data_IF_839740213077
#
_entry.id   IF_839740213077
#
_cell.length_a   1.000
_cell.length_b   1.000
_cell.length_c   1.000
_cell.angle_alpha   90.00
_cell.angle_beta   90.00
_cell.angle_gamma   90.00
#
_symmetry.space_group_name_H-M   'P 1'
#
loop_
_entity.id
_entity.type
_entity.pdbx_description
1 polymer ?
#
# COMPACT_ATOMS: atom_id res chain seq x y z
N UNK A 1 12.91 8.04 8.79
CA UNK A 1 11.68 7.40 8.04
C UNK A 1 10.76 8.08 7.43
N UNK A 2 11.31 7.59 6.19
CA UNK A 2 10.95 7.97 4.98
C UNK A 2 10.46 6.57 4.11
N UNK A 3 9.70 6.02 3.11
CA UNK A 3 9.09 5.14 2.76
C UNK A 3 9.61 4.92 1.23
N UNK A 4 10.92 3.60 1.52
CA UNK A 4 11.41 3.80 0.21
C UNK A 4 11.11 2.03 -0.17
N UNK A 5 10.67 1.40 -1.47
CA UNK A 5 11.38 0.57 -2.10
C UNK A 5 12.98 0.04 -1.92
N UNK A 6 13.41 -0.20 -0.56
CA UNK A 6 14.81 -0.83 -0.30
C UNK A 6 15.16 -2.19 -0.96
N UNK A 7 15.42 -2.17 -1.86
CA UNK A 7 15.59 -3.68 -2.73
C UNK A 7 17.05 -4.11 -1.95
N UNK A 8 17.05 -4.95 -0.94
CA UNK A 8 18.74 -5.40 -0.74
C UNK A 8 19.00 -5.03 0.75
N UNK A 9 17.56 -4.42 1.45
CA UNK A 9 18.02 -4.25 2.60
C UNK A 9 18.28 -4.61 3.74
N UNK A 10 19.34 -4.62 4.66
CA UNK A 10 20.15 -5.12 5.57
C UNK A 10 19.35 -4.19 6.49
N UNK A 11 19.40 -5.42 7.36
CA UNK A 11 18.96 -5.03 9.26
C UNK A 11 19.47 -4.46 9.90
N UNK A 12 21.03 -4.51 9.89
CA UNK A 12 21.78 -3.96 10.95
C UNK A 12 22.09 -2.69 10.81
N UNK A 13 22.59 -2.60 9.26
CA UNK A 13 23.61 -1.25 9.06
C UNK A 13 22.50 -0.25 7.89
N UNK A 14 21.06 -0.68 7.75
CA UNK A 14 20.31 0.25 6.53
C UNK A 14 19.41 0.99 6.91
N UNK A 15 19.38 1.56 6.62
CA UNK A 15 17.48 2.69 6.70
C UNK A 15 17.02 3.36 5.59
N UNK A 16 15.84 4.25 5.34
CA UNK A 16 14.82 3.23 5.84
C UNK A 16 13.88 2.30 4.89
N UNK A 17 12.84 1.56 5.78
CA UNK A 17 11.84 0.58 4.71
C UNK A 17 11.19 0.88 3.99
N UNK A 18 9.87 0.58 3.85
CA UNK A 18 8.61 0.57 3.05
C UNK A 18 7.91 1.50 3.75
N UNK A 19 7.57 1.34 5.44
CA UNK A 19 6.62 2.00 6.29
C UNK A 19 7.00 3.64 7.22
N UNK A 20 5.92 3.99 7.35
CA UNK A 20 6.07 5.25 8.12
C UNK A 20 5.03 5.36 9.41
N UNK A 21 5.40 4.96 10.45
CA UNK A 21 4.66 4.34 11.68
C UNK A 21 5.11 5.31 12.55
N UNK A 22 4.47 7.22 12.98
CA UNK A 22 5.61 7.96 13.79
C UNK A 22 5.11 8.09 15.15
N UNK A 23 5.04 6.64 15.54
CA UNK A 23 4.74 6.30 16.88
C UNK A 23 6.45 5.42 18.27
N UNK A 24 6.62 6.31 18.66
CA UNK A 24 7.84 6.16 20.05
C UNK A 24 6.95 5.40 21.02
N UNK A 25 7.34 3.92 21.69
CA UNK A 25 6.95 3.59 22.68
C UNK A 25 8.52 3.61 23.75
N UNK A 26 8.45 4.45 25.09
CA UNK A 26 9.26 4.05 26.18
C UNK A 26 8.81 3.19 27.46
N UNK A 27 9.77 2.18 28.07
CA UNK A 27 9.81 1.91 29.18
C UNK A 27 10.29 2.70 30.39
N UNK A 28 10.20 3.34 31.18
CA UNK A 28 10.55 3.30 32.21
C UNK A 28 10.46 2.71 33.35
N UNK A 29 11.28 2.64 34.42
CA UNK A 29 11.11 2.04 36.12
C UNK A 29 9.98 2.42 36.58
N UNK A 30 9.24 3.57 35.94
CA UNK A 30 8.09 3.70 36.93
C UNK A 30 6.71 3.64 35.95
N UNK A 31 6.99 3.22 35.10
CA UNK A 31 6.18 2.67 34.13
C UNK A 31 6.29 2.83 32.60
N UNK A 32 5.04 3.40 31.67
CA UNK A 32 5.37 3.69 30.21
C UNK A 32 4.98 5.14 29.81
N UNK A 33 5.37 5.41 28.77
CA UNK A 33 4.97 6.33 27.70
C UNK A 33 5.26 6.32 26.00
N UNK A 34 4.46 6.88 25.34
CA UNK A 34 4.58 7.02 24.09
C UNK A 34 3.81 8.27 23.51
N UNK A 35 4.51 8.52 22.40
CA UNK A 35 4.62 9.80 21.61
C UNK A 35 4.20 9.45 20.35
N UNK A 36 3.26 9.72 19.63
CA UNK A 36 2.80 9.83 18.25
C UNK A 36 2.85 11.06 18.02
N UNK A 37 3.87 11.55 17.01
CA UNK A 37 3.82 12.51 15.78
C UNK A 37 2.96 12.69 14.98
N UNK A 38 2.04 13.10 15.08
CA UNK A 38 0.93 13.28 13.81
C UNK A 38 1.39 14.21 12.88
N UNK A 39 2.34 13.47 12.28
CA UNK A 39 3.16 14.68 10.88
C UNK A 39 3.30 13.56 9.98
N UNK A 40 2.89 13.64 8.75
CA UNK A 40 2.90 12.52 7.76
C UNK A 40 3.97 12.43 6.74
N UNK A 41 5.25 13.98 6.85
CA UNK A 41 6.01 14.09 6.06
C UNK A 41 7.21 12.94 6.62
N UNK A 42 8.41 12.92 5.47
CA UNK A 42 9.66 12.37 5.77
C UNK A 42 10.04 13.13 7.48
N UNK A 43 10.26 12.21 8.31
CA UNK A 43 10.76 12.39 9.15
C UNK A 43 11.50 11.78 9.83
N UNK A 44 12.59 11.54 10.88
CA UNK A 44 14.16 10.85 11.46
C UNK A 44 13.78 11.50 12.68
N UNK A 45 14.02 10.11 13.33
CA UNK A 45 14.27 9.55 15.24
C UNK A 45 15.83 9.30 15.41
N UNK A 46 16.42 10.61 16.14
CA UNK A 46 17.36 10.20 17.09
C UNK A 46 17.11 9.95 18.20
N UNK A 47 17.84 8.62 18.33
CA UNK A 47 17.56 7.14 19.76
C UNK A 47 18.18 7.74 20.44
N UNK A 48 19.11 9.03 20.75
CA UNK A 48 20.76 9.00 21.54
C UNK A 48 21.79 8.43 21.36
N UNK A 49 22.10 8.68 19.78
CA UNK A 49 23.01 7.91 18.96
C UNK A 49 23.57 9.43 18.87
N UNK A 50 23.21 10.89 18.61
CA UNK A 50 24.35 11.46 18.82
C UNK A 50 25.42 12.22 20.27
N UNK A 51 26.26 12.29 19.54
CA UNK A 51 27.64 12.58 20.72
C UNK A 51 27.79 13.99 20.63
N UNK A 52 27.23 14.34 21.97
CA UNK A 52 27.55 15.73 22.51
C UNK A 52 28.59 15.48 23.89
N UNK A 53 29.45 16.85 23.57
CA UNK A 53 30.04 16.71 24.57
C UNK A 53 29.50 17.76 25.71
N UNK A 54 28.57 18.59 25.83
CA UNK A 54 27.51 19.50 26.88
C UNK A 54 26.20 18.73 27.25
N UNK A 55 26.07 17.74 26.34
CA UNK A 55 24.69 17.31 26.28
C UNK A 55 24.32 15.58 26.76
N UNK A 56 23.99 15.22 27.94
CA UNK A 56 23.46 13.55 27.91
C UNK A 56 22.93 12.94 26.58
N UNK A 57 22.79 11.84 25.82
CA UNK A 57 22.05 11.02 25.33
C UNK A 57 20.81 11.65 25.43
N UNK A 58 19.94 12.17 24.53
CA UNK A 58 18.79 12.65 24.33
C UNK A 58 18.04 11.87 22.97
N UNK A 59 17.01 12.08 22.78
CA UNK A 59 15.62 11.90 21.90
C UNK A 59 15.58 12.79 21.02
N UNK A 60 15.21 12.84 19.73
CA UNK A 60 14.96 14.25 19.10
C UNK A 60 14.42 13.30 17.79
N UNK A 61 13.20 14.41 17.33
CA UNK A 61 12.14 13.92 16.25
C UNK A 61 12.53 14.91 15.74
N UNK A 62 12.73 15.14 14.17
CA UNK A 62 12.35 15.98 13.38
C UNK A 62 11.08 15.53 11.87
N UNK A 63 10.62 16.35 11.42
CA UNK A 63 9.82 16.05 10.00
C UNK A 63 10.62 17.30 8.99
N UNK A 64 10.94 16.99 7.71
CA UNK A 64 11.08 18.23 6.95
C UNK A 64 9.83 18.99 6.78
N UNK A 65 8.39 18.86 6.47
CA UNK A 65 7.37 19.54 6.36
C UNK A 65 6.11 19.23 7.78
N UNK A 66 5.68 20.07 7.88
CA UNK A 66 4.29 20.48 8.28
C UNK A 66 4.53 20.58 10.55
N UNK A 67 3.41 20.66 10.55
CA UNK A 67 3.46 21.56 12.15
C UNK A 67 3.83 20.17 13.62
N UNK A 68 4.48 20.58 13.79
CA UNK A 68 4.33 19.62 15.34
C UNK A 68 3.59 19.63 15.90
N UNK A 69 2.69 18.47 15.69
CA UNK A 69 1.65 17.93 16.26
C UNK A 69 1.84 16.54 16.36
N UNK A 70 1.52 16.53 18.63
CA UNK A 70 1.98 15.12 18.68
C UNK A 70 0.80 14.61 20.21
N UNK A 71 0.68 13.53 20.18
CA UNK A 71 -0.04 12.92 21.16
C UNK A 71 0.84 12.35 22.52
N UNK A 72 0.83 12.56 23.44
CA UNK A 72 1.60 11.68 24.57
C UNK A 72 0.25 11.43 25.21
N UNK A 73 0.87 10.16 25.58
CA UNK A 73 0.42 8.53 26.08
C UNK A 73 1.27 8.40 27.71
N UNK A 74 0.14 7.91 28.46
CA UNK A 74 1.12 7.52 29.73
C UNK A 74 0.47 6.14 30.23
N UNK A 75 0.94 5.35 30.95
CA UNK A 75 0.32 3.88 31.28
C UNK A 75 1.39 3.90 32.23
N UNK A 76 1.02 2.33 33.13
CA UNK A 76 1.73 1.68 33.82
C UNK A 76 2.75 0.64 32.99
N UNK A 77 2.31 -0.26 32.47
CA UNK A 77 2.92 -0.87 31.02
C UNK A 77 2.64 -0.62 30.01
N UNK A 78 4.48 -1.25 29.41
CA UNK A 78 3.91 -0.49 28.08
C UNK A 78 2.88 -1.07 26.82
N UNK A 79 2.00 -2.48 27.27
CA UNK A 79 1.30 -3.05 26.87
C UNK A 79 -0.18 -2.43 27.01
N UNK A 80 -0.47 -1.50 27.48
CA UNK A 80 -1.49 -0.41 27.87
C UNK A 80 -1.32 0.63 26.96
N UNK A 81 0.01 0.93 26.32
CA UNK A 81 -0.36 1.80 25.27
C UNK A 81 -0.58 1.75 24.31
N UNK A 82 -1.03 0.35 23.77
CA UNK A 82 -1.49 -0.26 22.22
C UNK A 82 -2.98 0.50 22.33
N UNK A 83 -3.65 -0.53 23.06
CA UNK A 83 -5.24 0.27 23.01
C UNK A 83 -5.29 1.84 22.97
N UNK A 84 -4.35 2.77 23.31
CA UNK A 84 -4.58 4.15 23.43
C UNK A 84 -3.88 4.94 22.53
N UNK A 85 -3.34 4.11 21.42
CA UNK A 85 -2.69 4.57 20.18
C UNK A 85 -3.87 4.25 18.90
N UNK A 86 -4.49 2.94 19.28
CA UNK A 86 -5.32 2.26 18.51
C UNK A 86 -7.16 3.22 18.75
N UNK A 87 -7.08 3.91 19.89
CA UNK A 87 -8.41 4.73 19.85
C UNK A 87 -8.30 5.81 18.83
N UNK A 88 -7.18 6.58 18.43
CA UNK A 88 -6.86 7.77 17.76
C UNK A 88 -6.73 7.07 16.24
N UNK A 89 -6.12 5.81 16.23
CA UNK A 89 -5.73 5.60 14.65
C UNK A 89 -6.98 4.12 14.56
N UNK A 90 -7.60 4.06 15.23
CA UNK A 90 -8.77 2.78 14.45
C UNK A 90 -8.39 1.62 14.94
N UNK A 91 -9.20 0.60 15.28
CA UNK A 91 -8.91 -1.24 15.71
C UNK A 91 -8.85 -1.94 14.24
N UNK A 92 -8.28 -2.81 14.26
CA UNK A 92 -7.57 -3.66 13.03
C UNK A 92 -8.82 -4.60 12.91
N UNK A 93 -9.07 -4.77 11.48
CA UNK A 93 -10.17 -5.45 10.60
C UNK A 93 -10.47 -6.40 11.05
N UNK A 94 -11.50 -7.05 11.58
CA UNK A 94 -11.14 -8.64 11.50
C UNK A 94 -11.82 -9.50 10.27
N UNK A 95 -10.55 -10.21 9.58
CA UNK A 95 -10.05 -11.14 8.74
C UNK A 95 -10.89 -11.80 8.68
N UNK A 96 -11.03 -12.43 6.92
CA UNK A 96 -11.60 -13.91 7.00
C UNK A 96 -10.90 -14.47 7.44
N UNK A 97 -11.51 -16.06 7.52
CA UNK A 97 -11.09 -17.17 8.52
C UNK A 97 -9.78 -18.08 7.71
N UNK A 98 -10.26 -17.41 6.16
CA UNK A 98 -9.00 -18.13 5.06
C UNK A 98 -7.61 -17.22 4.98
N UNK A 99 -8.04 -16.09 5.68
CA UNK A 99 -6.27 -15.08 5.65
C UNK A 99 -5.30 -15.01 6.66
N UNK A 100 -5.75 -16.41 7.52
CA UNK A 100 -4.89 -17.01 8.75
C UNK A 100 -4.53 -18.33 8.06
N UNK A 101 -4.84 -18.60 7.38
CA UNK A 101 -3.93 -19.82 6.09
C UNK A 101 -2.60 -19.81 5.86
N UNK A 102 -1.88 -21.06 5.26
CA UNK A 102 -1.29 -20.48 4.13
C UNK A 102 -1.47 -20.16 2.62
N UNK A 103 -0.43 -19.12 2.57
CA UNK A 103 -0.67 -18.27 0.97
C UNK A 103 0.81 -18.66 0.58
N UNK A 104 0.13 -19.21 -1.02
CA UNK A 104 0.89 -19.47 -1.53
C UNK A 104 1.64 -18.14 -2.47
N UNK A 105 3.19 -17.95 -2.56
CA UNK A 105 3.32 -16.74 -3.58
C UNK A 105 4.52 -16.84 -4.42
N UNK A 106 4.80 -16.80 -5.59
CA UNK A 106 5.85 -16.45 -6.44
C UNK A 106 5.95 -15.86 -7.65
N UNK A 107 6.85 -15.14 -8.29
CA UNK A 107 7.12 -14.77 -9.30
C UNK A 107 7.14 -15.73 -10.25
N UNK A 108 8.16 -16.84 -10.47
CA UNK A 108 8.40 -17.76 -11.14
C UNK A 108 6.70 -18.26 -11.99
N UNK A 109 6.11 -18.21 -11.29
CA UNK A 109 4.93 -18.77 -11.51
C UNK A 109 4.03 -18.38 -12.65
N UNK A 110 4.11 -16.91 -12.29
CA UNK A 110 3.27 -16.19 -13.17
C UNK A 110 4.61 -15.27 -14.02
N UNK A 111 5.60 -15.28 -14.38
CA UNK A 111 6.59 -15.55 -15.25
C UNK A 111 7.14 -16.25 -16.43
N UNK A 112 6.00 -17.17 -15.74
CA UNK A 112 6.54 -18.32 -16.81
C UNK A 112 5.50 -18.17 -18.31
N UNK A 113 5.88 -18.40 -19.55
CA UNK A 113 5.14 -18.76 -20.83
C UNK A 113 4.05 -19.54 -20.64
N UNK A 114 3.86 -20.54 -19.85
CA UNK A 114 2.55 -21.31 -19.33
C UNK A 114 1.80 -20.91 -18.06
N UNK A 115 1.89 -19.89 -17.47
CA UNK A 115 1.91 -19.27 -16.17
C UNK A 115 0.24 -20.37 -15.45
N UNK A 116 -1.05 -20.21 -16.53
CA UNK A 116 -1.72 -20.46 -16.17
C UNK A 116 -2.05 -22.09 -15.56
N UNK A 117 -1.15 -23.01 -16.39
CA UNK A 117 -0.82 -24.35 -16.32
C UNK A 117 -0.05 -24.32 -14.96
N UNK A 118 0.90 -23.24 -14.76
CA UNK A 118 1.95 -23.90 -13.47
C UNK A 118 1.18 -23.13 -12.30
N UNK A 119 0.26 -22.57 -12.65
CA UNK A 119 -0.92 -22.54 -11.43
C UNK A 119 -1.94 -23.33 -10.80
N UNK A 120 -2.65 -24.43 -11.98
CA UNK A 120 -3.14 -25.23 -11.77
C UNK A 120 -2.49 -26.51 -11.14
N UNK A 121 -0.88 -26.84 -11.88
CA UNK A 121 -0.32 -27.70 -11.05
C UNK A 121 -0.05 -27.30 -9.17
N UNK A 122 -0.02 -26.22 -9.14
CA UNK A 122 0.25 -25.62 -7.98
C UNK A 122 -0.70 -26.62 -7.13
N UNK A 123 -2.03 -26.29 -7.32
CA UNK A 123 -2.99 -27.04 -6.79
C UNK A 123 -3.17 -28.73 -7.03
N UNK A 124 -2.36 -29.03 -7.67
CA UNK A 124 -2.18 -30.62 -7.85
C UNK A 124 -0.52 -30.75 -7.18
N UNK A 125 -0.11 -30.13 -6.92
CA UNK A 125 1.09 -30.57 -5.79
C UNK A 125 0.25 -30.33 -4.30
N UNK A 126 -0.34 -29.38 -3.82
CA UNK A 126 -1.04 -29.00 -2.78
C UNK A 126 -1.74 -30.20 -2.37
N UNK A 127 -2.52 -31.31 -2.91
CA UNK A 127 -3.06 -32.30 -3.13
C UNK A 127 -1.89 -33.07 -3.06
N UNK A 128 -0.98 -33.31 -3.79
CA UNK A 128 0.09 -34.68 -3.93
C UNK A 128 0.85 -34.55 -2.45
N UNK A 129 0.71 -33.73 -2.30
CA UNK A 129 2.29 -33.55 -0.67
C UNK A 129 1.18 -33.19 0.59
N UNK A 130 0.00 -33.41 0.88
CA UNK A 130 -0.84 -32.78 1.39
C UNK A 130 -0.96 -31.89 2.60
N UNK A 131 -0.02 -30.73 1.65
CA UNK A 131 -0.34 -29.55 2.38
C UNK A 131 -1.64 -28.29 2.06
N UNK A 132 -2.06 -28.24 3.24
CA UNK A 132 -3.09 -27.12 3.27
C UNK A 132 -2.66 -25.63 3.13
N UNK A 133 -3.67 -25.20 2.09
CA UNK A 133 -3.33 -23.82 1.30
C UNK A 133 -4.90 -23.26 1.69
N UNK A 134 -5.06 -21.88 1.82
CA UNK A 134 -5.94 -21.61 1.33
C UNK A 134 -6.23 -19.80 0.53
N UNK A 135 -4.72 -19.80 0.02
CA UNK A 135 -4.92 -18.45 -0.77
C UNK A 135 -3.49 -18.94 -1.37
N UNK A 136 -3.35 -17.87 -3.11
CA UNK A 136 -2.13 -17.79 -3.57
C UNK A 136 -2.25 -16.52 -3.92
N UNK A 137 -1.10 -15.74 -3.71
CA UNK A 137 -0.79 -14.09 -3.79
C UNK A 137 -0.08 -14.46 -5.56
N UNK A 138 -1.19 -13.69 -6.25
CA UNK A 138 -0.58 -13.68 -8.20
C UNK A 138 0.39 -12.52 -8.22
N UNK A 139 1.58 -13.08 -8.23
CA UNK A 139 2.54 -11.93 -8.59
C UNK A 139 2.42 -10.93 -10.40
N UNK A 140 2.91 -9.61 -10.04
CA UNK A 140 2.69 -9.00 -11.36
C UNK A 140 3.11 -9.56 -13.06
N UNK A 141 3.69 -10.99 -12.83
CA UNK A 141 4.11 -11.63 -13.87
C UNK A 141 2.55 -12.20 -15.39
N UNK A 142 1.33 -11.82 -14.61
CA UNK A 142 0.03 -11.92 -15.00
C UNK A 142 -0.22 -10.70 -16.00
N UNK A 143 0.51 -9.65 -15.77
CA UNK A 143 -0.04 -8.18 -16.30
C UNK A 143 1.51 -8.02 -17.42
N UNK A 144 2.32 -8.99 -17.76
CA UNK A 144 3.63 -8.90 -18.49
C UNK A 144 3.10 -8.35 -19.60
N UNK A 145 3.59 -7.61 -20.45
CA UNK A 145 3.03 -7.15 -21.95
C UNK A 145 4.64 -6.71 -22.81
N UNK A 146 5.13 -7.88 -23.51
CA UNK A 146 6.77 -7.61 -23.55
C UNK A 146 7.53 -7.95 -22.28
N UNK A 147 8.35 -6.98 -22.33
CA UNK A 147 9.53 -7.03 -21.19
C UNK A 147 8.94 -6.04 -19.96
N UNK A 148 7.36 -5.51 -20.00
CA UNK A 148 7.38 -4.22 -18.96
C UNK A 148 5.96 -5.18 -18.25
N UNK A 149 5.16 -4.80 -17.21
CA UNK A 149 4.10 -4.76 -16.71
C UNK A 149 3.06 -3.65 -16.35
N UNK A 150 2.17 -3.71 -16.94
CA UNK A 150 0.91 -3.22 -16.86
C UNK A 150 -0.53 -3.53 -15.99
N UNK A 151 -0.73 -2.87 -15.41
CA UNK A 151 -1.56 -3.37 -13.76
C UNK A 151 -3.06 -2.95 -14.76
N UNK A 152 -3.94 -4.08 -14.27
CA UNK A 152 -5.50 -3.82 -14.96
C UNK A 152 -4.93 -4.03 -15.95
N UNK A 153 -3.95 -5.08 -16.68
CA UNK A 153 -4.47 -5.94 -18.16
C UNK A 153 -3.65 -7.31 -17.71
N UNK A 154 -4.60 -8.20 -18.75
CA UNK A 154 -3.77 -9.79 -18.86
C UNK A 154 -3.24 -9.97 -19.97
N UNK A 155 -1.81 -10.35 -19.57
CA UNK A 155 -1.32 -11.12 -20.33
C UNK A 155 -2.07 -12.17 -21.35
N UNK A 156 -2.53 -12.50 -21.95
CA UNK A 156 -3.58 -13.39 -22.95
C UNK A 156 -3.00 -14.55 -23.21
N UNK A 157 -1.53 -14.38 -23.69
CA UNK A 157 -0.52 -15.79 -24.16
C UNK A 157 -0.36 -16.68 -22.86
N UNK A 158 -0.17 -15.92 -21.60
CA UNK A 158 -0.37 -16.96 -20.30
C UNK A 158 -1.36 -17.27 -19.62
N UNK A 159 -2.68 -16.60 -19.82
CA UNK A 159 -3.92 -16.44 -19.80
C UNK A 159 -5.01 -16.05 -20.50
N UNK A 160 -5.00 -16.92 -21.43
CA UNK A 160 -5.69 -16.47 -22.81
C UNK A 160 -7.25 -16.48 -22.28
N UNK A 161 -8.03 -17.21 -21.17
CA UNK A 161 -9.22 -17.11 -20.14
C UNK A 161 -8.78 -16.95 -18.50
N UNK A 162 -8.21 -15.86 -18.62
CA UNK A 162 -8.22 -15.69 -16.69
C UNK A 162 -9.23 -16.36 -16.18
N UNK A 163 -10.69 -16.17 -16.36
CA UNK A 163 -11.79 -16.49 -15.71
C UNK A 163 -12.19 -18.47 -15.54
N UNK A 164 -11.01 -18.70 -16.43
CA UNK A 164 -10.82 -20.20 -16.06
C UNK A 164 -9.63 -20.63 -15.30
N UNK A 165 -8.75 -19.82 -14.79
CA UNK A 165 -7.71 -20.33 -13.81
C UNK A 165 -7.95 -20.01 -12.67
N UNK A 166 -9.01 -18.82 -13.01
CA UNK A 166 -9.12 -18.33 -11.30
C UNK A 166 -10.50 -19.20 -10.81
N UNK A 167 -11.01 -19.23 -11.71
CA UNK A 167 -12.58 -20.51 -11.54
C UNK A 167 -12.04 -21.56 -10.90
N UNK A 168 -11.12 -22.28 -11.31
CA UNK A 168 -10.34 -23.20 -10.84
C UNK A 168 -10.07 -23.36 -9.54
N UNK A 169 -9.80 -21.98 -8.84
CA UNK A 169 -9.00 -21.76 -7.53
C UNK A 169 -10.33 -21.33 -6.69
N UNK A 170 -11.18 -20.97 -6.84
CA UNK A 170 -12.54 -21.43 -6.46
C UNK A 170 -12.74 -22.72 -5.95
N UNK A 171 -13.18 -22.91 -7.15
CA UNK A 171 -13.90 -24.80 -6.84
C UNK A 171 -13.27 -25.55 -6.16
N UNK A 172 -11.70 -25.14 -5.93
CA UNK A 172 -10.96 -25.54 -5.00
C UNK A 172 -11.03 -25.13 -3.09
N UNK A 173 -11.76 -24.03 -3.41
CA UNK A 173 -11.72 -23.70 -2.17
C UNK A 173 -10.33 -22.52 -2.20
N UNK A 174 -9.86 -22.51 -2.88
CA UNK A 174 -8.47 -21.63 -2.38
C UNK A 174 -9.08 -19.87 -3.18
N UNK A 175 -8.72 -19.18 -2.37
CA UNK A 175 -8.37 -17.54 -2.53
C UNK A 175 -7.95 -16.83 -3.27
N UNK A 176 -7.61 -16.01 -4.16
CA UNK A 176 -6.78 -15.16 -5.32
C UNK A 176 -6.51 -14.40 -4.76
N UNK A 177 -5.50 -13.12 -4.90
CA UNK A 177 -4.63 -12.05 -4.67
C UNK A 177 -3.77 -11.71 -5.84
N UNK A 178 -4.79 -10.40 -6.46
CA UNK A 178 -3.74 -10.24 -7.27
C UNK A 178 -2.54 -8.81 -7.10
N UNK A 179 -1.93 -9.04 -7.64
CA UNK A 179 -0.64 -7.84 -7.24
C UNK A 179 -0.78 -6.40 -8.27
N UNK A 180 -1.21 -5.33 -7.79
CA UNK A 180 -1.79 -3.98 -8.22
C UNK A 180 -0.94 -3.02 -7.97
N UNK A 181 -0.25 -1.92 -8.29
CA UNK A 181 0.49 -0.67 -8.21
C UNK A 181 -0.15 0.43 -8.73
N UNK A 182 0.16 1.13 -8.23
CA UNK A 182 -0.52 2.81 -8.52
C UNK A 182 -0.20 3.38 -9.30
N UNK A 183 0.61 2.79 -10.06
CA UNK A 183 1.38 4.04 -11.14
C UNK A 183 1.48 2.84 -12.79
N UNK A 184 1.05 3.95 -13.82
CA UNK A 184 1.17 3.99 -14.62
C UNK A 184 2.54 3.85 -15.77
N UNK A 185 2.92 2.89 -16.41
CA UNK A 185 4.16 3.45 -17.51
C UNK A 185 3.81 4.27 -18.32
N UNK A 186 5.06 5.04 -18.71
CA UNK A 186 4.21 6.16 -19.68
C UNK A 186 4.06 5.62 -21.56
N UNK A 187 4.36 4.20 -21.14
CA UNK A 187 3.87 3.27 -22.34
C UNK A 187 2.97 2.68 -21.99
N UNK A 188 1.99 2.29 -20.68
CA UNK A 188 1.03 2.22 -21.08
C UNK A 188 0.07 2.20 -21.65
N UNK A 189 -0.91 1.06 -22.28
CA UNK A 189 -1.63 1.33 -23.19
C UNK A 189 -2.98 2.32 -22.59
N UNK A 190 -3.48 2.29 -21.52
CA UNK A 190 -4.52 3.50 -21.00
C UNK A 190 -3.69 4.82 -20.28
N UNK A 191 -2.43 4.78 -20.29
CA UNK A 191 -1.80 5.98 -20.04
C UNK A 191 -2.34 7.53 -20.59
N UNK A 192 -2.28 7.67 -22.09
CA UNK A 192 -3.12 8.84 -22.56
C UNK A 192 -4.04 9.17 -22.02
N UNK A 193 -5.30 8.15 -21.74
CA UNK A 193 -6.73 8.30 -21.49
C UNK A 193 -6.58 8.51 -19.81
N UNK A 194 -5.88 7.97 -19.11
CA UNK A 194 -5.86 8.53 -17.86
C UNK A 194 -5.13 9.73 -17.29
N UNK A 195 -4.18 10.40 -18.16
CA UNK A 195 -3.49 11.51 -18.62
C UNK A 195 -4.48 12.69 -19.04
N UNK A 196 -5.26 12.39 -19.58
CA UNK A 196 -6.18 12.89 -20.19
C UNK A 196 -7.63 13.28 -19.46
N UNK A 197 -7.64 11.76 -18.31
CA UNK A 197 -8.68 12.24 -17.05
C UNK A 197 -8.24 13.12 -16.17
N UNK A 198 -6.89 13.67 -16.42
CA UNK A 198 -6.17 14.50 -14.99
C UNK A 198 -5.98 13.26 -13.87
N UNK A 199 -6.18 11.94 -13.48
CA UNK A 199 -5.87 11.03 -12.46
C UNK A 199 -4.83 11.18 -11.96
N UNK A 200 -3.59 11.94 -12.80
CA UNK A 200 -1.89 11.11 -11.90
C UNK A 200 -1.58 12.65 -11.04
N UNK A 201 -1.06 12.53 -9.95
CA UNK A 201 -0.23 13.07 -9.36
C UNK A 201 0.55 14.16 -10.32
N UNK A 202 0.61 15.51 -10.35
CA UNK A 202 1.02 16.26 -11.82
C UNK A 202 2.09 17.21 -10.72
N UNK A 203 3.12 17.97 -11.65
CA UNK A 203 3.68 18.72 -10.89
C UNK A 203 3.75 20.13 -11.17
N UNK A 204 3.33 21.15 -10.08
CA UNK A 204 2.86 22.62 -10.14
C UNK A 204 3.64 23.48 -11.61
N UNK A 205 4.39 23.18 -11.72
CA UNK A 205 5.25 23.84 -12.64
C UNK A 205 4.59 24.03 -13.90
N UNK A 206 4.22 22.85 -13.94
CA UNK A 206 4.12 22.46 -15.55
C UNK A 206 2.19 21.87 -15.46
N UNK A 207 1.04 21.55 -14.52
CA UNK A 207 0.22 21.01 -14.63
C UNK A 207 -0.06 19.47 -15.44
N UNK A 208 0.96 19.30 -15.57
CA UNK A 208 1.70 17.68 -16.51
C UNK A 208 1.80 16.34 -15.23
N UNK A 209 1.83 15.50 -15.74
CA UNK A 209 1.63 14.12 -15.07
C UNK A 209 3.26 14.12 -13.99
N UNK A 210 3.27 13.83 -13.32
CA UNK A 210 4.88 13.66 -12.81
C UNK A 210 5.00 12.27 -12.65
N UNK A 211 6.53 12.14 -13.19
CA UNK A 211 7.05 10.85 -13.56
C UNK A 211 8.37 10.49 -12.73
N UNK A 212 8.54 9.09 -12.29
CA UNK A 212 9.30 8.53 -11.65
C UNK A 212 9.64 7.38 -12.22
N UNK A 213 10.69 6.74 -11.78
CA UNK A 213 11.38 5.45 -12.13
C UNK A 213 10.59 4.65 -11.45
N UNK A 214 10.37 3.23 -12.43
CA UNK A 214 9.56 1.94 -11.58
C UNK A 214 10.33 0.92 -12.74
N UNK A 215 9.81 -0.47 -12.34
CA UNK A 215 10.27 -1.73 -12.97
C UNK A 215 9.92 -1.70 -14.45
N UNK A 216 10.56 -1.43 -15.58
CA UNK A 216 10.52 -1.11 -16.93
C UNK A 216 10.06 0.18 -18.00
N UNK A 217 10.49 1.08 -16.66
CA UNK A 217 10.47 2.51 -17.51
C UNK A 217 9.99 3.64 -16.28
N UNK A 218 9.91 4.75 -16.98
CA UNK A 218 9.60 6.11 -16.44
C UNK A 218 7.57 5.50 -16.48
N UNK A 219 7.53 6.18 -15.00
CA UNK A 219 5.71 6.24 -15.37
C UNK A 219 4.89 7.66 -14.32
N UNK A 220 3.97 7.28 -13.85
CA UNK A 220 3.19 8.23 -13.02
C UNK A 220 2.23 7.66 -12.24
N UNK A 221 1.84 7.95 -11.35
CA UNK A 221 1.16 7.56 -9.83
C UNK A 221 -0.20 7.91 -10.34
N UNK A 222 -1.18 7.60 -9.86
CA UNK A 222 -2.69 7.75 -9.64
C UNK A 222 -2.84 8.42 -8.42
N UNK A 223 -3.13 9.80 -8.38
CA UNK A 223 -3.53 10.36 -7.37
C UNK A 223 -4.96 9.69 -6.52
N UNK A 224 -4.97 8.88 -5.20
CA UNK A 224 -6.29 8.98 -4.69
C UNK A 224 -6.68 10.07 -4.01
N UNK A 225 -6.40 11.14 -3.80
CA UNK A 225 -7.07 12.53 -3.08
C UNK A 225 -7.80 12.99 -4.60
N UNK A 226 -7.72 12.83 -5.72
CA UNK A 226 -8.30 12.96 -6.82
C UNK A 226 -9.83 11.93 -6.67
N UNK A 227 -11.00 12.32 -6.73
CA UNK A 227 -12.14 11.68 -6.53
C UNK A 227 -12.29 10.89 -7.92
N UNK A 228 -11.66 10.96 -9.27
CA UNK A 228 -11.58 10.50 -10.43
C UNK A 228 -10.64 9.82 -10.42
N UNK A 229 -9.61 9.27 -9.91
CA UNK A 229 -8.22 8.73 -9.59
C UNK A 229 -9.06 7.30 -8.79
N UNK A 230 -9.33 7.48 -7.72
CA UNK A 230 -9.98 6.63 -6.70
C UNK A 230 -11.47 5.81 -7.63
N UNK A 231 -12.31 6.56 -8.43
CA UNK A 231 -13.39 6.21 -9.39
C UNK A 231 -12.15 5.44 -10.42
N UNK A 232 -11.77 5.50 -11.33
CA UNK A 232 -10.64 4.75 -12.17
C UNK A 232 -10.13 3.34 -11.31
N UNK A 233 -9.41 3.56 -10.42
CA UNK A 233 -9.23 2.38 -9.60
C UNK A 233 -9.97 1.29 -9.25
N UNK A 234 -10.91 1.80 -8.55
CA UNK A 234 -12.30 0.67 -8.05
C UNK A 234 -13.37 0.25 -9.38
N UNK A 235 -12.98 0.73 -10.61
CA UNK A 235 -13.71 0.19 -11.90
C UNK A 235 -12.77 -0.57 -12.07
N UNK A 236 -11.39 -0.34 -12.37
CA UNK A 236 -10.26 -1.24 -12.82
C UNK A 236 -10.37 -2.81 -11.62
N UNK A 237 -10.26 -2.58 -10.52
CA UNK A 237 -10.25 -3.52 -9.35
C UNK A 237 -11.19 -4.36 -9.71
N UNK A 238 -12.90 -4.02 -10.07
CA UNK A 238 -14.07 -4.40 -10.18
C UNK A 238 -13.63 -5.04 -11.14
N UNK A 239 -13.88 -4.92 -12.57
CA UNK A 239 -13.65 -5.19 -14.29
C UNK A 239 -12.57 -6.41 -14.55
N UNK A 240 -11.16 -5.69 -13.76
CA UNK A 240 -10.02 -6.45 -14.26
C UNK A 240 -9.69 -7.73 -13.18
N UNK A 241 -10.01 -7.52 -12.29
CA UNK A 241 -10.20 -8.22 -11.47
C UNK A 241 -11.28 -9.13 -10.41
N UNK A 242 -11.97 -8.54 -10.06
CA UNK A 242 -13.34 -8.94 -9.46
C UNK A 242 -14.21 -10.20 -10.71
N UNK A 243 -14.42 -9.36 -11.47
CA UNK A 243 -15.36 -10.02 -12.39
C UNK A 243 -13.82 -10.85 -13.24
N UNK A 244 -13.26 -11.06 -12.96
CA UNK A 244 -12.04 -11.96 -13.43
C UNK A 244 -12.01 -13.20 -12.63
N UNK A 245 -13.15 -13.26 -11.54
CA UNK A 245 -12.87 -14.29 -10.46
C UNK A 245 -11.55 -14.11 -9.22
N UNK A 246 -10.99 -12.61 -9.05
CA UNK A 246 -10.47 -12.73 -8.37
C UNK A 246 -10.74 -11.94 -7.00
N UNK A 247 -11.22 -12.07 -5.92
CA UNK A 247 -11.61 -11.42 -4.66
C UNK A 247 -10.72 -10.34 -3.94
N UNK A 248 -9.55 -10.79 -4.13
CA UNK A 248 -8.61 -9.60 -3.31
C UNK A 248 -7.39 -9.41 -3.85
N UNK A 249 -7.13 -8.28 -3.34
CA UNK A 249 -5.88 -7.33 -4.05
C UNK A 249 -4.75 -7.60 -3.37
N UNK A 250 -3.54 -7.62 -4.04
CA UNK A 250 -2.13 -6.74 -3.33
C UNK A 250 -1.74 -6.05 -3.74
N UNK A 251 -1.82 -4.79 -3.11
CA UNK A 251 -1.83 -3.32 -3.36
C UNK A 251 -0.34 -3.22 -3.27
N UNK A 252 1.13 -3.14 -4.15
CA UNK A 252 2.49 -3.11 -4.07
C UNK A 252 2.60 -1.95 -4.85
N UNK A 253 4.11 -2.20 -4.47
CA UNK A 253 4.88 -0.47 -5.22
C UNK A 253 4.18 1.10 -4.72
N UNK A 254 3.41 1.05 -3.38
CA UNK A 254 2.97 2.31 -3.03
C UNK A 254 3.68 3.11 -2.18
N UNK A 255 4.72 3.03 -2.15
CA UNK A 255 5.42 4.50 -1.36
C UNK A 255 5.52 5.37 -1.42
N UNK A 256 5.23 5.84 -3.20
CA UNK A 256 4.91 7.07 -3.89
C UNK A 256 6.02 7.84 -4.18
N UNK A 257 7.37 6.36 -4.45
CA UNK A 257 8.51 7.40 -4.26
C UNK A 257 9.06 8.75 -6.07
N UNK A 258 7.86 9.33 -5.86
CA UNK A 258 8.55 10.57 -6.82
C UNK A 258 9.11 11.57 -6.11
N UNK A 259 10.19 12.09 -6.31
CA UNK A 259 11.74 12.67 -5.99
C UNK A 259 11.22 14.20 -6.38
N UNK A 260 10.29 14.66 -6.97
CA UNK A 260 10.04 16.36 -7.76
C UNK A 260 9.67 16.38 -6.69
N UNK A 261 9.94 17.60 -5.95
CA UNK A 261 10.11 18.90 -4.89
C UNK A 261 8.34 19.21 -5.02
N UNK A 262 8.44 19.61 -7.01
CA UNK A 262 6.70 20.34 -7.02
C UNK A 262 5.80 19.22 -7.58
N UNK A 263 5.83 18.30 -6.61
CA UNK A 263 4.58 17.08 -6.97
C UNK A 263 3.52 17.36 -5.94
N UNK A 264 2.45 17.87 -7.05
CA UNK A 264 1.05 18.05 -6.11
C UNK A 264 -0.08 17.58 -6.61
N UNK A 265 -0.79 16.94 -5.58
CA UNK A 265 -1.94 16.11 -5.37
C UNK A 265 -3.32 16.88 -5.73
N UNK A 266 -4.45 16.73 -5.72
CA UNK A 266 -5.64 17.34 -5.45
C UNK A 266 -5.97 17.70 -4.68
N UNK A 267 -5.73 16.87 -3.37
CA UNK A 267 -5.81 17.01 -2.15
C UNK A 267 -7.28 17.37 -1.56
N UNK A 268 -7.96 16.45 -2.43
CA UNK A 268 -9.69 16.60 -1.98
C UNK A 268 -10.55 18.02 -2.53
N UNK A 269 -10.08 18.25 -3.73
CA UNK A 269 -10.20 19.73 -4.38
C UNK A 269 -9.25 20.53 -3.63
N UNK A 270 -8.55 20.87 -2.68
CA UNK A 270 -7.63 21.81 -2.08
C UNK A 270 -6.16 20.84 -2.47
N UNK A 271 -5.32 21.62 -3.65
CA UNK A 271 -4.06 21.27 -3.81
C UNK A 271 -3.10 21.18 -3.02
N UNK A 272 -2.69 19.96 -2.79
CA UNK A 272 -1.75 19.69 -1.79
C UNK A 272 -0.26 19.09 -1.93
N UNK A 273 0.88 19.19 -1.68
CA UNK A 273 2.05 19.09 -2.25
C UNK A 273 2.45 17.93 -1.83
N UNK A 274 2.52 16.57 -2.23
CA UNK A 274 3.13 15.50 -2.65
C UNK A 274 3.96 14.49 -0.94
N UNK A 275 4.71 16.12 -0.58
CA UNK A 275 5.78 15.60 0.23
C UNK A 275 4.91 15.61 1.90
N UNK A 276 4.15 16.93 1.84
CA UNK A 276 3.44 16.82 3.07
C UNK A 276 2.18 15.45 3.34
N UNK A 277 1.73 14.38 2.08
CA UNK A 277 0.82 13.72 2.40
C UNK A 277 1.11 12.27 2.23
N UNK A 278 2.33 12.23 1.36
CA UNK A 278 2.84 11.05 0.39
C UNK A 278 2.23 9.30 1.26
N UNK A 279 2.25 9.31 2.31
CA UNK A 279 1.42 8.18 3.18
C UNK A 279 0.43 7.85 2.98
N UNK A 280 -0.55 9.27 3.03
CA UNK A 280 -1.90 9.23 2.64
C UNK A 280 -2.22 8.70 0.91
N UNK A 281 -1.29 8.93 0.06
CA UNK A 281 -1.88 8.04 -0.88
C UNK A 281 -1.53 6.98 -1.09
N UNK A 282 -0.54 5.92 -0.25
CA UNK A 282 -0.58 4.72 -0.35
C UNK A 282 -2.10 4.34 0.67
N UNK A 283 -2.47 4.94 1.63
CA UNK A 283 -3.87 4.45 2.42
C UNK A 283 -4.79 4.77 1.69
N UNK A 284 -5.24 5.97 0.96
CA UNK A 284 -5.89 5.82 0.17
C UNK A 284 -6.74 5.20 -1.07
N UNK A 285 -4.93 4.72 -1.60
CA UNK A 285 -5.19 3.17 -2.40
C UNK A 285 -5.48 1.85 -1.83
N UNK A 286 -5.36 1.71 -0.73
CA UNK A 286 -5.57 0.14 0.28
C UNK A 286 -7.05 0.77 0.62
N UNK A 287 -7.77 2.04 0.43
CA UNK A 287 -9.20 2.22 0.69
C UNK A 287 -9.96 1.77 -0.72
N UNK A 288 -9.53 2.50 -1.25
CA UNK A 288 -10.23 2.67 -2.74
C UNK A 288 -10.31 0.54 -2.91
N UNK A 289 -9.10 0.21 -2.95
CA UNK A 289 -9.45 -1.17 -3.34
C UNK A 289 -9.80 -2.44 -2.17
N UNK A 290 -10.62 -2.00 -1.15
CA UNK A 290 -11.09 -2.50 0.37
C UNK A 290 -12.40 -2.16 -0.06
N UNK A 291 -13.15 -0.61 -0.86
CA UNK A 291 -14.14 -0.59 -0.84
C UNK A 291 -14.95 -0.92 -2.16
N UNK A 292 -13.87 -1.02 -3.28
CA UNK A 292 -14.30 -2.01 -4.66
C UNK A 292 -14.58 -3.05 -4.24
N UNK A 293 -13.64 -4.10 -3.17
CA UNK A 293 -14.36 -5.41 -2.83
C UNK A 293 -15.41 -5.54 -2.09
N UNK A 294 -15.73 -4.75 -1.13
CA UNK A 294 -16.88 -4.51 -0.36
C UNK A 294 -17.97 -4.13 -1.22
N UNK A 295 -17.96 -3.15 -2.23
CA UNK A 295 -19.28 -2.61 -3.54
C UNK A 295 -19.75 -4.36 -3.80
N UNK A 296 -18.53 -5.14 -4.45
CA UNK A 296 -19.16 -6.23 -4.73
C UNK A 296 -19.43 -7.60 -3.96
N UNK A 297 -19.06 -7.47 -3.11
CA UNK A 297 -19.66 -8.73 -2.08
C UNK A 297 -19.72 -7.89 -0.67
N UNK A 298 -20.82 -7.35 -0.09
CA UNK A 298 -21.29 -6.45 0.94
C UNK A 298 -21.38 -7.61 2.16
N UNK A 299 -21.73 -8.36 1.87
CA UNK A 299 -21.82 -9.74 2.71
C UNK A 299 -20.70 -10.19 3.10
N UNK A 300 -19.29 -10.41 2.26
CA UNK A 300 -18.22 -10.76 2.58
C UNK A 300 -17.09 -9.90 3.55
N UNK A 301 -16.17 -10.24 4.14
CA UNK A 301 -15.03 -9.54 4.61
C UNK A 301 -14.10 -9.46 3.39
N UNK A 302 -13.79 -8.01 3.11
CA UNK A 302 -12.62 -7.89 2.15
C UNK A 302 -11.35 -8.05 2.98
N UNK A 303 -10.57 -8.60 1.65
CA UNK A 303 -9.06 -8.76 2.03
C UNK A 303 -7.92 -8.12 1.29
N UNK A 304 -7.16 -7.50 1.34
CA UNK A 304 -6.00 -7.22 0.67
C UNK A 304 -4.95 -7.68 1.18
N UNK A 305 -3.64 -7.64 0.83
CA UNK A 305 -2.41 -7.66 1.13
C UNK A 305 -1.56 -6.12 0.98
N UNK A 306 -1.56 -5.41 1.83
CA UNK A 306 -0.72 -3.95 1.63
C UNK A 306 0.75 -4.44 1.61
N UNK A 307 1.12 -3.43 0.47
CA UNK A 307 3.18 -3.09 0.27
C UNK A 307 3.71 -2.78 1.46
N UNK A 308 2.68 -1.62 1.83
CA UNK A 308 3.02 -1.18 3.53
C UNK A 308 2.95 -2.06 4.58
N UNK A 309 2.60 -3.63 4.25
CA UNK A 309 2.08 -4.74 5.52
C UNK A 309 0.82 -4.02 6.52
N UNK A 310 0.49 -5.40 6.88
CA UNK A 310 -1.18 -5.33 8.02
C UNK A 310 -1.54 -4.26 8.46
N UNK A 311 -0.44 -3.37 9.47
CA UNK A 311 -0.71 -2.53 10.20
C UNK A 311 -1.41 -1.05 9.99
N UNK A 312 -1.35 -0.77 8.82
CA UNK A 312 -2.03 0.58 8.12
C UNK A 312 -3.40 0.28 8.19
N UNK A 313 -3.73 -1.04 8.01
CA UNK A 313 -5.75 -1.03 7.90
C UNK A 313 -6.05 -0.25 9.01
N UNK A 314 -5.47 -0.39 10.16
CA UNK A 314 -6.27 0.05 11.60
C UNK A 314 -6.64 1.63 11.08
N UNK A 315 -6.35 2.51 10.65
CA UNK A 315 -6.45 4.06 10.43
C UNK A 315 -7.81 4.71 10.02
N UNK A 316 -8.43 3.48 8.90
CA UNK A 316 -9.74 3.65 8.05
C UNK A 316 -10.88 3.14 8.27
N UNK A 317 -10.76 1.99 9.58
CA UNK A 317 -12.14 1.17 9.86
C UNK A 317 -13.02 2.53 10.40
N UNK A 318 -13.15 3.51 10.66
CA UNK A 318 -13.73 4.75 10.91
C UNK A 318 -13.54 5.77 10.08
N UNK A 319 -14.76 6.34 9.16
CA UNK A 319 -14.84 8.01 8.63
C UNK A 319 -14.20 8.41 9.03
N UNK A 320 -13.32 9.29 9.49
CA UNK A 320 -13.18 10.66 10.01
C UNK A 320 -11.92 10.79 10.43
N UNK A 321 -10.65 9.85 10.59
CA UNK A 321 -9.68 9.57 11.20
C UNK A 321 -8.52 11.03 10.74
N UNK A 322 -8.45 10.18 8.95
CA UNK A 322 -7.41 11.22 8.63
C UNK A 322 -7.99 12.44 7.79
N UNK A 323 -7.75 13.37 9.12
CA UNK A 323 -7.80 14.77 9.10
C UNK A 323 -6.88 15.38 8.72
N UNK A 324 -6.97 15.66 7.18
CA UNK A 324 -6.14 16.37 6.28
C UNK A 324 -6.52 18.22 7.30
N UNK A 325 -5.35 18.52 7.84
CA UNK A 325 -6.07 19.74 7.96
C UNK A 325 -6.08 20.80 6.91
N UNK A 326 -7.22 21.78 6.99
CA UNK A 326 -6.83 22.28 5.46
C UNK A 326 -6.06 23.58 5.59
N UNK A 327 -5.10 23.97 4.91
CA UNK A 327 -4.49 24.88 4.99
C UNK A 327 -4.88 26.34 5.20
N UNK A 328 -4.29 26.34 6.33
CA UNK A 328 -4.29 27.78 7.15
C UNK A 328 -5.71 27.95 8.10
N UNK A 329 -6.39 26.44 8.99
CA UNK A 329 -6.56 26.93 10.03
C UNK A 329 -5.75 27.05 11.06
N UNK A 330 -6.32 28.52 11.46
CA UNK A 330 -5.13 29.19 12.78
C UNK A 330 -4.67 27.97 14.10
#
# INVERSE_FOLDING_TARGET
MKCLDALGYDAGSTDPLYKHVPFLMTRTTNGAFGIFYDNLSASRFNLGAEVDNYHRPFTSWQADHGDIDFWVMTAERVTSLTPQILRLTGDPAFLPRWALGYSGSTMHYTDAPDASHQLLKFIDLLREHAIPCDSFQLSSGYTTIGSRRYVFTWNRDKFPQPTETTGHFSETGLHLAANIKPALLTTHPYYRDAAQAGIFVTTSRTGKPATSMFWGGHGSNVDFTNPLGVQWWKDNVRHQLIDMGIESTWNDNNEYELWSEDATCDGFGHPVELDLIRPVQALLMNRASFEAQREAAPAERPFLFPGLGRWVYSVMSRPGVVTIPPPGAP
#
